data_IF_462847341362
#
_entry.id   IF_462847341362
#
_cell.length_a   1.000
_cell.length_b   1.000
_cell.length_c   1.000
_cell.angle_alpha   90.00
_cell.angle_beta   90.00
_cell.angle_gamma   90.00
#
_symmetry.space_group_name_H-M   'P 1'
#
loop_
_entity.id
_entity.type
_entity.pdbx_description
1 polymer ?
#
# COMPACT_ATOMS: atom_id res chain seq x y z
N UNK A 1 -13.73 36.05 14.14
CA UNK A 1 -13.90 35.94 16.12
C UNK A 1 -15.06 33.92 15.98
N UNK A 2 -13.86 33.08 15.76
CA UNK A 2 -13.43 32.52 16.73
C UNK A 2 -14.54 31.57 17.32
N UNK A 3 -14.72 30.57 16.93
CA UNK A 3 -13.92 29.17 17.70
C UNK A 3 -15.06 28.37 19.20
N UNK A 4 -15.24 27.34 19.15
CA UNK A 4 -16.63 26.68 20.04
C UNK A 4 -17.52 25.98 19.50
N UNK A 5 -17.84 25.45 18.45
CA UNK A 5 -18.40 23.93 18.27
C UNK A 5 -17.85 23.02 18.37
N UNK A 6 -16.36 22.76 18.27
CA UNK A 6 -15.68 21.56 18.66
C UNK A 6 -16.06 21.34 20.37
N UNK A 7 -16.35 21.97 21.20
CA UNK A 7 -16.32 21.40 22.40
C UNK A 7 -17.20 20.18 22.97
N UNK A 8 -18.17 20.05 22.51
CA UNK A 8 -19.40 19.54 23.07
C UNK A 8 -19.32 17.92 22.95
N UNK A 9 -18.25 17.25 22.32
CA UNK A 9 -18.19 16.21 21.70
C UNK A 9 -16.51 15.33 22.29
N UNK A 10 -16.14 16.18 22.83
CA UNK A 10 -15.08 16.26 23.77
C UNK A 10 -15.13 16.29 24.91
N UNK A 11 -16.48 16.47 25.72
CA UNK A 11 -16.90 16.42 26.85
C UNK A 11 -17.58 14.71 26.83
N UNK A 12 -18.33 14.65 26.33
CA UNK A 12 -19.10 13.31 25.99
C UNK A 12 -18.47 12.02 26.33
N UNK A 13 -16.95 12.19 26.12
CA UNK A 13 -16.03 11.06 26.08
C UNK A 13 -15.08 11.05 27.37
N UNK A 14 -15.39 12.01 28.20
CA UNK A 14 -14.90 12.01 29.35
C UNK A 14 -15.96 11.94 30.58
N UNK A 15 -17.20 11.49 30.23
CA UNK A 15 -18.11 11.26 30.57
C UNK A 15 -18.91 9.50 30.98
N UNK A 16 -17.94 8.71 29.82
CA UNK A 16 -18.11 7.25 30.12
C UNK A 16 -17.08 6.79 31.43
N UNK A 17 -16.56 7.68 31.86
CA UNK A 17 -15.14 7.36 33.15
C UNK A 17 -16.21 7.61 34.36
N UNK A 18 -16.22 6.45 34.56
CA UNK A 18 -17.58 6.94 36.04
C UNK A 18 -16.20 7.21 37.23
N UNK A 19 -16.88 8.53 37.73
CA UNK A 19 -15.50 9.01 38.84
C UNK A 19 -16.04 8.80 39.79
N UNK A 20 -16.97 7.93 40.21
CA UNK A 20 -17.72 7.58 41.42
C UNK A 20 -16.78 6.03 41.93
N UNK A 21 -16.08 6.05 41.30
CA UNK A 21 -15.63 4.56 41.87
C UNK A 21 -14.46 4.78 42.87
N UNK A 22 -13.94 6.10 42.90
CA UNK A 22 -12.60 6.67 43.58
C UNK A 22 -12.53 6.54 44.89
N UNK A 23 -13.23 5.86 45.49
CA UNK A 23 -13.29 6.00 47.36
C UNK A 23 -12.74 4.96 47.98
N UNK A 24 -12.95 3.19 47.15
CA UNK A 24 -12.21 2.51 47.74
C UNK A 24 -11.23 1.54 46.93
N UNK A 25 -10.94 2.87 45.91
CA UNK A 25 -9.85 2.35 44.98
C UNK A 25 -8.50 2.60 45.48
N UNK A 26 -7.85 2.95 46.41
CA UNK A 26 -6.38 3.66 46.43
C UNK A 26 -5.23 2.28 46.62
N UNK A 27 -5.50 1.38 46.94
CA UNK A 27 -4.91 0.24 47.80
C UNK A 27 -3.68 -0.37 46.25
N UNK A 28 -3.84 -0.20 44.81
CA UNK A 28 -2.88 -1.04 43.91
C UNK A 28 -3.00 -0.64 42.66
N UNK A 29 -2.19 0.20 42.20
CA UNK A 29 -2.37 1.67 40.70
C UNK A 29 -1.80 0.16 39.74
N UNK A 30 -0.54 -0.90 40.07
CA UNK A 30 -0.46 -1.68 39.31
C UNK A 30 -1.59 -3.18 39.01
N UNK A 31 -2.03 -3.28 39.65
CA UNK A 31 -3.22 -4.12 39.31
C UNK A 31 -4.37 -3.02 38.40
N UNK A 32 -4.30 -2.46 38.78
CA UNK A 32 -5.29 -1.11 38.12
C UNK A 32 -5.49 -1.32 36.48
N UNK A 33 -3.76 -1.33 36.24
CA UNK A 33 -3.24 -1.07 35.09
C UNK A 33 -3.63 -2.28 34.29
N UNK A 34 -3.06 -3.46 34.99
CA UNK A 34 -3.27 -5.05 34.33
C UNK A 34 -4.93 -5.19 34.02
N UNK A 35 -5.92 -4.83 35.37
CA UNK A 35 -7.56 -5.12 35.18
C UNK A 35 -8.05 -4.13 34.02
N UNK A 36 -7.67 -2.90 34.17
CA UNK A 36 -8.28 -2.02 32.24
C UNK A 36 -7.33 -2.45 31.04
N UNK A 37 -6.29 -3.23 31.30
CA UNK A 37 -5.82 -3.61 30.08
C UNK A 37 -6.06 -4.94 29.76
N UNK A 38 -6.76 -5.83 30.46
CA UNK A 38 -7.13 -7.30 30.07
C UNK A 38 -8.65 -6.74 29.75
N UNK A 39 -9.52 -6.09 30.31
CA UNK A 39 -11.35 -5.92 30.22
C UNK A 39 -10.92 -5.08 28.53
N UNK A 40 -10.15 -4.12 28.37
CA UNK A 40 -9.82 -3.46 26.67
C UNK A 40 -8.94 -4.82 25.96
N UNK A 41 -9.05 -5.54 26.39
CA UNK A 41 -8.27 -7.10 25.36
C UNK A 41 -9.28 -7.87 25.20
N UNK A 42 -10.21 -8.31 26.10
CA UNK A 42 -11.21 -8.83 25.88
C UNK A 42 -12.16 -8.33 25.21
N UNK A 43 -12.77 -6.94 24.86
CA UNK A 43 -13.13 -6.00 24.12
C UNK A 43 -12.64 -5.95 22.65
N UNK A 44 -11.22 -5.94 22.13
CA UNK A 44 -10.47 -5.89 21.37
C UNK A 44 -10.09 -7.64 20.49
N UNK A 45 -10.88 -8.19 21.81
CA UNK A 45 -10.92 -10.01 20.58
C UNK A 45 -12.57 -9.95 20.08
N UNK A 46 -13.27 -9.50 20.99
CA UNK A 46 -14.97 -9.59 20.68
C UNK A 46 -15.03 -8.74 19.49
N UNK A 47 -14.70 -8.11 19.20
CA UNK A 47 -14.46 -6.60 17.60
C UNK A 47 -14.02 -7.94 16.96
N UNK A 48 -12.24 -7.68 17.03
CA UNK A 48 -11.94 -9.27 16.26
C UNK A 48 -12.59 -10.33 15.46
N UNK A 49 -13.13 -11.53 16.23
CA UNK A 49 -14.14 -12.29 16.65
C UNK A 49 -14.67 -11.76 15.13
N UNK A 50 -15.62 -10.30 15.93
CA UNK A 50 -16.97 -9.98 14.90
C UNK A 50 -16.36 -9.41 13.12
N UNK A 51 -15.43 -9.26 13.09
CA UNK A 51 -15.15 -8.63 11.86
C UNK A 51 -14.39 -9.98 10.92
N UNK A 52 -13.95 -10.71 11.28
CA UNK A 52 -12.89 -11.73 11.17
C UNK A 52 -13.00 -12.50 10.21
N UNK A 53 -14.23 -12.92 9.97
CA UNK A 53 -15.24 -13.29 8.53
C UNK A 53 -14.95 -12.61 7.43
N UNK A 54 -15.00 -10.87 7.53
CA UNK A 54 -14.75 -10.40 6.07
C UNK A 54 -13.34 -10.06 6.19
N UNK A 55 -12.22 -9.59 7.47
CA UNK A 55 -10.91 -10.13 6.54
C UNK A 55 -10.87 -11.14 6.15
N UNK A 56 -10.61 -12.15 6.62
CA UNK A 56 -10.56 -13.29 6.29
C UNK A 56 -11.23 -13.76 4.53
N UNK A 57 -12.35 -13.06 3.97
CA UNK A 57 -12.74 -13.03 2.62
C UNK A 57 -11.68 -11.83 1.95
N UNK A 58 -11.33 -10.77 2.44
CA UNK A 58 -10.95 -9.96 1.78
C UNK A 58 -9.73 -10.45 1.65
N UNK A 59 -8.45 -10.65 2.36
CA UNK A 59 -7.28 -11.54 2.32
C UNK A 59 -7.46 -12.79 1.07
N UNK A 60 -8.21 -13.73 1.27
CA UNK A 60 -8.71 -14.71 0.17
C UNK A 60 -8.80 -14.03 -1.03
N UNK A 61 -9.82 -12.91 -0.78
CA UNK A 61 -9.91 -12.30 -2.25
C UNK A 61 -8.75 -11.41 -2.86
N UNK A 62 -8.02 -11.34 -1.96
CA UNK A 62 -6.55 -10.37 -2.82
C UNK A 62 -5.45 -11.56 -3.02
N UNK A 63 -5.19 -12.67 -2.49
CA UNK A 63 -4.42 -13.76 -3.06
C UNK A 63 -4.92 -14.72 -3.81
N UNK A 64 -6.21 -15.16 -3.88
CA UNK A 64 -7.27 -15.67 -4.54
C UNK A 64 -7.09 -15.29 -6.14
N UNK A 65 -7.49 -16.72 -6.74
CA UNK A 65 -7.05 -16.59 -8.26
C UNK A 65 -8.81 -17.17 -9.19
N UNK A 66 -9.59 -16.12 -9.68
CA UNK A 66 -10.73 -16.90 -10.37
C UNK A 66 -10.68 -17.64 -11.47
N UNK A 67 -11.23 -18.43 -11.35
CA UNK A 67 -11.31 -19.56 -12.65
C UNK A 67 -9.54 -20.09 -12.43
N UNK A 68 -8.90 -20.43 -11.10
CA UNK A 68 -7.54 -20.40 -10.95
C UNK A 68 -6.36 -19.39 -12.02
N UNK A 69 -6.71 -18.51 -12.33
CA UNK A 69 -6.07 -17.56 -13.43
C UNK A 69 -5.27 -16.33 -12.62
N UNK A 70 -4.46 -15.62 -12.16
CA UNK A 70 -3.67 -14.69 -11.99
C UNK A 70 -4.15 -13.62 -13.11
N UNK A 71 -4.22 -12.45 -12.19
CA UNK A 71 -4.30 -10.85 -13.01
C UNK A 71 -3.23 -10.85 -14.06
N UNK A 72 -3.38 -10.54 -14.99
CA UNK A 72 -2.66 -10.51 -16.27
C UNK A 72 -0.97 -9.48 -16.15
N UNK A 73 -1.37 -8.21 -15.32
CA UNK A 73 0.22 -7.63 -14.57
C UNK A 73 0.55 -8.32 -13.70
N UNK A 74 -0.39 -8.82 -12.68
CA UNK A 74 0.56 -9.79 -11.70
C UNK A 74 1.56 -10.71 -12.31
N UNK A 75 0.63 -11.95 -13.13
CA UNK A 75 1.61 -12.89 -14.11
C UNK A 75 2.78 -12.24 -14.51
N UNK A 76 2.47 -11.27 -15.49
CA UNK A 76 3.62 -10.50 -15.90
C UNK A 76 4.55 -9.85 -15.42
N UNK A 77 4.03 -9.20 -14.43
CA UNK A 77 5.26 -8.35 -13.90
C UNK A 77 5.96 -9.66 -12.49
N UNK A 78 5.48 -10.49 -12.29
CA UNK A 78 6.42 -11.38 -11.10
C UNK A 78 6.92 -12.36 -12.31
N UNK A 79 7.16 -12.66 -13.18
CA UNK A 79 7.42 -13.55 -14.32
C UNK A 79 8.77 -12.56 -14.72
N UNK A 80 8.69 -11.43 -14.72
CA UNK A 80 9.52 -10.07 -15.09
C UNK A 80 10.60 -10.47 -13.57
N UNK A 81 9.95 -9.82 -12.66
CA UNK A 81 11.14 -10.43 -11.05
C UNK A 81 11.87 -11.61 -11.87
N UNK A 82 11.34 -13.06 -11.70
CA UNK A 82 12.03 -14.18 -11.96
C UNK A 82 12.60 -14.09 -12.91
N UNK A 83 12.60 -13.45 -13.60
CA UNK A 83 13.40 -13.31 -15.01
C UNK A 83 15.12 -12.44 -14.52
N UNK A 84 14.84 -11.76 -13.92
CA UNK A 84 15.74 -10.50 -13.25
C UNK A 84 16.29 -11.35 -12.52
N UNK A 85 15.94 -12.19 -11.50
CA UNK A 85 16.93 -12.49 -10.54
C UNK A 85 17.39 -14.04 -11.24
N UNK A 86 17.29 -14.47 -12.22
CA UNK A 86 18.32 -15.17 -12.53
C UNK A 86 19.15 -14.45 -13.77
N UNK A 87 19.06 -13.33 -13.99
CA UNK A 87 19.77 -12.62 -15.10
C UNK A 87 21.29 -12.53 -13.66
N UNK A 88 20.31 -12.48 -13.14
CA UNK A 88 21.55 -11.79 -11.40
C UNK A 88 21.86 -12.91 -10.83
N UNK A 89 21.85 -13.98 -11.59
CA UNK A 89 22.06 -15.44 -10.74
C UNK A 89 21.79 -15.43 -9.11
N UNK A 90 20.64 -14.84 -8.69
CA UNK A 90 20.67 -15.30 -7.50
C UNK A 90 19.12 -16.77 -7.76
N UNK A 91 19.73 -17.50 -6.86
CA UNK A 91 19.47 -18.88 -6.42
C UNK A 91 18.37 -18.80 -5.08
N UNK A 92 18.11 -17.73 -4.19
CA UNK A 92 17.58 -18.08 -3.22
C UNK A 92 16.01 -17.72 -3.22
N UNK A 93 14.81 -18.32 -2.69
CA UNK A 93 13.73 -18.02 -3.07
C UNK A 93 13.32 -17.32 -2.29
N UNK A 94 14.06 -17.22 -1.00
CA UNK A 94 13.36 -16.05 0.10
C UNK A 94 13.58 -14.53 -0.73
N UNK A 95 14.64 -14.05 -1.55
CA UNK A 95 15.09 -13.02 -1.99
C UNK A 95 13.53 -12.89 -2.99
N UNK A 96 13.42 -13.65 -4.30
CA UNK A 96 12.53 -13.38 -5.23
C UNK A 96 10.97 -13.34 -3.97
N UNK A 97 10.60 -13.80 -2.89
CA UNK A 97 9.83 -14.39 -2.34
C UNK A 97 9.50 -12.41 -1.42
N UNK A 98 10.89 -11.87 -1.21
CA UNK A 98 10.71 -10.64 -0.86
C UNK A 98 10.46 -9.40 -1.98
N UNK A 99 10.82 -9.40 -3.13
CA UNK A 99 10.85 -8.70 -4.44
C UNK A 99 9.43 -8.44 -4.55
N UNK A 100 8.86 -9.88 -4.55
CA UNK A 100 6.78 -9.73 -4.85
C UNK A 100 6.48 -9.14 -3.71
N UNK A 101 6.60 -9.38 -2.70
CA UNK A 101 6.42 -9.03 -1.06
C UNK A 101 6.23 -7.34 -1.41
N UNK A 102 7.33 -7.24 -1.63
CA UNK A 102 7.50 -5.49 -1.27
C UNK A 102 6.99 -4.60 -2.69
N UNK A 103 7.35 -5.31 -4.13
CA UNK A 103 6.27 -4.38 -5.03
C UNK A 103 4.83 -4.60 -4.90
N UNK A 104 3.94 -5.67 -4.55
CA UNK A 104 2.69 -5.33 -5.15
C UNK A 104 2.12 -5.67 -3.49
N UNK A 105 1.86 -6.27 -2.69
CA UNK A 105 1.48 -6.27 -1.20
C UNK A 105 1.62 -4.99 -0.06
N UNK A 106 2.92 -4.94 -0.46
CA UNK A 106 3.06 -3.81 0.51
C UNK A 106 3.09 -2.27 -0.29
N UNK A 107 3.30 -2.23 -1.46
CA UNK A 107 3.28 -0.25 -2.36
C UNK A 107 2.07 -0.59 -2.71
N UNK A 108 1.04 -1.23 -2.89
CA UNK A 108 -0.20 -1.52 -3.67
C UNK A 108 -1.31 -1.78 -2.72
N UNK A 109 -1.83 -3.14 -1.96
CA UNK A 109 -2.47 -3.42 -1.49
C UNK A 109 -2.71 -2.99 0.20
N UNK A 110 -1.71 -2.98 0.28
CA UNK A 110 -1.47 -2.09 1.99
C UNK A 110 -2.04 -0.67 1.80
N UNK A 111 -2.10 0.39 0.70
CA UNK A 111 -2.64 1.54 0.40
C UNK A 111 -3.69 1.37 0.64
N UNK A 112 -4.05 0.26 -0.46
CA UNK A 112 -5.57 0.38 -0.68
C UNK A 112 -6.73 0.13 0.84
N UNK A 113 -5.84 -1.12 1.08
CA UNK A 113 -6.51 -1.26 3.04
C UNK A 113 -6.54 -0.26 3.71
N UNK A 114 -5.56 -0.08 3.54
CA UNK A 114 -5.05 1.80 4.98
C UNK A 114 -6.00 2.91 4.29
N UNK A 115 -6.15 3.10 2.57
CA UNK A 115 -7.14 4.07 2.58
C UNK A 115 -8.13 3.74 1.45
N UNK A 116 -9.22 2.90 2.27
CA UNK A 116 -10.72 2.89 1.14
C UNK A 116 -10.97 3.82 0.61
N UNK A 117 -11.28 5.51 1.08
CA UNK A 117 -11.41 6.23 0.21
C UNK A 117 -10.75 6.70 -1.11
N UNK A 118 -10.15 5.72 -1.39
CA UNK A 118 -9.48 5.88 -2.71
C UNK A 118 -10.31 5.16 -3.84
N UNK A 119 -10.96 3.98 -3.26
CA UNK A 119 -11.71 3.10 -3.93
C UNK A 119 -13.46 3.25 -4.07
N UNK A 120 -13.52 3.91 -2.65
CA UNK A 120 -14.92 4.17 -2.43
C UNK A 120 -15.47 5.63 -1.92
N UNK A 121 -16.79 6.44 -2.00
CA UNK A 121 -16.54 7.53 -1.81
C UNK A 121 -17.33 7.72 -0.05
N UNK A 122 -16.41 7.31 1.07
CA UNK A 122 -16.74 7.31 2.14
C UNK A 122 -15.54 8.48 2.75
N UNK A 123 -16.29 9.14 4.53
CA UNK A 123 -15.20 9.51 4.82
C UNK A 123 -14.46 8.76 5.58
N UNK A 124 -12.95 8.75 6.13
CA UNK A 124 -12.09 7.86 6.99
C UNK A 124 -12.17 8.48 8.38
N UNK A 125 -12.60 8.20 9.68
CA UNK A 125 -12.28 8.37 10.59
C UNK A 125 -10.59 8.39 11.27
N UNK A 126 -10.27 9.04 11.81
CA UNK A 126 -8.58 8.63 12.78
C UNK A 126 -9.38 7.20 13.61
N UNK A 127 -10.40 6.81 14.32
CA UNK A 127 -10.57 5.38 14.75
C UNK A 127 -10.09 4.44 13.62
N UNK A 128 -11.04 4.45 12.17
CA UNK A 128 -10.95 3.32 11.65
C UNK A 128 -10.09 3.64 10.53
N UNK A 129 -8.68 4.37 10.71
CA UNK A 129 -7.68 4.35 10.33
C UNK A 129 -6.58 3.63 11.44
N UNK A 130 -6.68 3.38 12.35
CA UNK A 130 -6.39 2.75 13.36
C UNK A 130 -6.67 1.49 13.26
N UNK A 131 -8.19 1.09 13.31
CA UNK A 131 -8.44 -0.62 12.97
C UNK A 131 -7.84 -0.78 11.13
N UNK A 132 -7.67 -0.37 10.85
CA UNK A 132 -7.58 -0.59 9.28
C UNK A 132 -5.71 -1.03 9.53
N UNK A 133 -5.08 0.39 10.17
CA UNK A 133 -3.84 -0.16 10.16
C UNK A 133 -3.60 -1.40 11.10
N UNK A 134 -3.74 -2.04 12.22
CA UNK A 134 -4.06 -3.20 12.85
C UNK A 134 -4.32 -4.55 11.60
N UNK A 135 -5.25 -4.29 10.35
CA UNK A 135 -5.75 -4.97 9.67
C UNK A 135 -4.72 -4.92 8.34
N UNK A 136 -4.05 -4.34 8.42
CA UNK A 136 -3.14 -4.26 7.36
C UNK A 136 -1.87 -4.72 7.85
N UNK A 137 -1.33 -4.43 8.79
CA UNK A 137 -0.61 -5.05 9.79
C UNK A 137 -0.54 -6.99 9.51
N UNK A 138 -1.49 -7.12 10.12
CA UNK A 138 -2.05 -8.75 9.68
C UNK A 138 -1.93 -9.13 8.45
N UNK A 139 -2.19 -8.51 7.89
CA UNK A 139 -2.28 -8.90 6.32
C UNK A 139 -0.52 -8.67 5.81
N UNK A 140 0.21 -8.01 6.23
CA UNK A 140 1.83 -7.76 5.85
C UNK A 140 2.68 -8.76 6.77
N UNK A 141 2.24 -9.28 7.74
CA UNK A 141 2.90 -10.36 8.85
C UNK A 141 2.48 -11.58 8.43
N UNK A 142 1.35 -11.42 7.62
CA UNK A 142 0.62 -13.03 6.56
C UNK A 142 2.23 -13.57 5.26
N UNK A 143 2.77 -12.28 5.06
CA UNK A 143 3.91 -12.18 3.99
C UNK A 143 5.40 -12.66 4.25
N UNK A 144 5.39 -12.33 5.84
CA UNK A 144 6.57 -12.56 6.66
C UNK A 144 7.03 -13.74 6.34
N UNK A 145 8.66 -14.01 5.73
CA UNK A 145 9.73 -15.29 5.57
C UNK A 145 9.46 -15.50 7.39
N UNK A 146 9.75 -14.78 8.17
CA UNK A 146 10.05 -14.97 9.90
C UNK A 146 9.02 -15.61 10.75
N UNK A 147 9.24 -16.62 11.38
CA UNK A 147 8.12 -16.41 12.24
C UNK A 147 8.18 -15.59 13.44
N UNK A 148 7.15 -15.56 13.98
CA UNK A 148 6.54 -15.09 14.95
C UNK A 148 6.90 -15.11 16.21
N UNK A 149 7.66 -14.67 16.73
CA UNK A 149 8.26 -14.70 18.22
C UNK A 149 7.52 -13.67 18.99
N UNK A 150 6.37 -14.67 20.10
CA UNK A 150 6.13 -13.53 20.93
C UNK A 150 6.83 -13.33 21.93
N UNK A 151 6.63 -12.33 22.57
CA UNK A 151 7.44 -12.09 23.82
C UNK A 151 6.39 -11.57 24.59
N UNK A 152 6.81 -10.84 25.95
CA UNK A 152 6.25 -10.09 26.90
C UNK A 152 5.70 -8.56 25.95
N UNK A 153 6.80 -8.17 25.24
CA UNK A 153 6.73 -7.00 24.82
C UNK A 153 5.74 -6.80 23.72
N UNK A 154 5.47 -7.98 22.98
CA UNK A 154 4.53 -8.30 21.68
C UNK A 154 3.74 -7.29 21.79
N UNK A 155 3.57 -6.24 20.39
CA UNK A 155 2.38 -5.39 20.53
C UNK A 155 1.18 -5.86 20.62
N UNK A 156 -0.14 -5.62 21.28
CA UNK A 156 -1.51 -5.92 21.15
C UNK A 156 -1.81 -6.46 19.68
N UNK A 157 -1.87 -5.91 18.94
CA UNK A 157 -2.04 -5.56 17.31
C UNK A 157 -1.61 -7.15 16.94
N UNK A 158 -0.39 -7.22 17.10
CA UNK A 158 0.06 -9.07 16.77
C UNK A 158 -0.26 -9.86 17.42
N UNK A 159 -0.64 -9.74 18.80
CA UNK A 159 -1.42 -10.53 19.53
C UNK A 159 -2.61 -11.51 18.87
N UNK A 160 -3.41 -10.27 18.76
CA UNK A 160 -4.72 -10.63 18.14
C UNK A 160 -4.70 -11.27 16.94
N UNK A 161 -3.96 -10.99 16.00
CA UNK A 161 -4.41 -12.28 14.62
C UNK A 161 -2.83 -13.50 14.93
N UNK A 162 -1.95 -13.40 15.79
CA UNK A 162 -1.02 -14.72 15.93
C UNK A 162 -1.03 -15.53 15.39
N UNK A 163 -2.48 -16.51 15.92
CA UNK A 163 -3.26 -17.81 15.43
C UNK A 163 -3.44 -18.16 13.87
N UNK A 164 -4.14 -17.22 13.61
CA UNK A 164 -4.09 -16.80 11.92
C UNK A 164 -3.38 -17.30 10.90
N UNK A 165 -2.23 -15.74 11.40
CA UNK A 165 -1.21 -15.71 10.23
C UNK A 165 -0.29 -17.09 10.03
N UNK A 166 0.16 -18.03 10.69
CA UNK A 166 0.76 -19.43 10.14
C UNK A 166 -0.29 -20.02 9.09
N UNK A 167 -1.48 -19.97 8.91
CA UNK A 167 -2.52 -20.09 8.33
C UNK A 167 -2.36 -19.29 6.82
N UNK A 168 -2.20 -17.81 7.08
CA UNK A 168 -2.22 -17.12 5.95
C UNK A 168 -1.14 -17.09 5.06
N UNK A 169 -0.16 -17.70 6.25
CA UNK A 169 1.47 -17.97 5.12
C UNK A 169 1.18 -18.57 4.32
N UNK A 170 0.74 -19.93 4.79
CA UNK A 170 0.85 -20.87 4.02
C UNK A 170 0.05 -20.66 2.80
N UNK A 171 -1.09 -20.02 2.70
CA UNK A 171 -2.18 -19.70 1.29
C UNK A 171 -1.55 -18.51 0.80
N UNK A 172 -0.64 -17.74 1.40
CA UNK A 172 0.61 -16.64 0.56
C UNK A 172 1.64 -17.83 -0.49
N UNK A 173 2.07 -18.78 0.35
CA UNK A 173 2.88 -19.34 -0.35
C UNK A 173 2.38 -20.33 -1.51
N UNK A 174 1.02 -20.58 -1.30
CA UNK A 174 0.62 -21.68 -2.20
C UNK A 174 -0.04 -20.42 -3.54
N UNK A 175 -0.08 -18.95 -3.43
CA UNK A 175 -0.59 -18.07 -4.11
C UNK A 175 0.76 -17.84 -5.29
N UNK A 176 1.94 -17.69 -4.48
CA UNK A 176 3.31 -17.75 -5.36
C UNK A 176 3.42 -18.53 -6.04
N UNK A 177 3.41 -19.54 -5.53
CA UNK A 177 3.43 -21.22 -5.99
C UNK A 177 2.55 -20.99 -7.60
N UNK A 178 1.61 -20.55 -7.67
CA UNK A 178 0.07 -20.73 -8.21
C UNK A 178 0.54 -20.11 -9.17
N UNK A 179 1.36 -18.99 -9.01
CA UNK A 179 1.13 -17.83 -10.14
C UNK A 179 2.51 -18.48 -10.98
N UNK A 180 3.48 -18.78 -10.36
CA UNK A 180 4.99 -19.36 -11.02
C UNK A 180 4.23 -20.47 -12.09
N UNK A 181 3.57 -21.15 -11.68
CA UNK A 181 3.08 -22.25 -12.33
C UNK A 181 2.19 -22.54 -13.74
N UNK A 182 2.10 -20.88 -13.67
CA UNK A 182 1.33 -20.47 -14.67
C UNK A 182 2.06 -20.23 -15.82
N UNK A 183 1.08 -20.73 -17.36
CA UNK A 183 1.51 -20.27 -18.62
C UNK A 183 2.60 -18.76 -18.36
N UNK A 184 3.36 -18.69 -19.11
CA UNK A 184 3.95 -17.57 -19.30
C UNK A 184 2.83 -16.54 -20.22
N UNK A 185 2.63 -14.77 -20.12
CA UNK A 185 1.82 -14.30 -20.99
C UNK A 185 2.87 -13.85 -22.07
N UNK A 186 2.40 -14.08 -23.29
CA UNK A 186 3.27 -13.53 -24.22
C UNK A 186 3.45 -12.11 -24.22
N UNK A 187 4.30 -11.35 -25.33
CA UNK A 187 4.55 -10.74 -25.49
C UNK A 187 3.32 -9.51 -26.44
N UNK A 188 2.79 -10.61 -27.34
CA UNK A 188 1.60 -9.89 -27.66
C UNK A 188 0.09 -10.08 -27.00
N UNK A 189 -0.17 -11.15 -26.10
CA UNK A 189 -1.32 -11.07 -24.99
C UNK A 189 -1.13 -10.20 -24.04
N UNK A 190 -0.08 -9.74 -24.08
CA UNK A 190 0.52 -8.35 -22.87
C UNK A 190 0.07 -6.86 -23.70
N UNK A 191 0.36 -6.65 -24.69
CA UNK A 191 0.34 -6.11 -25.81
C UNK A 191 -0.63 -5.54 -26.00
N UNK A 192 -1.97 -6.34 -26.03
CA UNK A 192 -3.03 -6.24 -26.25
C UNK A 192 -3.69 -6.13 -24.87
N UNK A 193 -3.16 -6.88 -24.13
CA UNK A 193 -3.96 -6.43 -22.52
C UNK A 193 -3.65 -4.99 -22.52
N UNK A 194 -2.57 -4.13 -22.67
CA UNK A 194 -2.32 -2.62 -22.04
C UNK A 194 -2.74 -1.57 -23.27
N UNK A 195 -3.20 -2.31 -24.39
CA UNK A 195 -3.84 -1.56 -25.42
C UNK A 195 -4.95 -0.86 -25.35
N UNK A 196 -5.82 -2.25 -24.85
CA UNK A 196 -7.48 -2.30 -24.57
C UNK A 196 -7.47 -0.98 -23.05
N UNK A 197 -6.73 -1.13 -21.89
CA UNK A 197 -6.45 -0.52 -20.86
C UNK A 197 -6.25 1.00 -21.13
N UNK A 198 -5.68 1.35 -22.17
CA UNK A 198 -5.07 2.78 -22.87
C UNK A 198 -6.34 3.55 -23.17
N UNK A 199 -7.15 2.25 -24.07
CA UNK A 199 -8.20 2.83 -24.52
C UNK A 199 -9.24 3.33 -24.16
N UNK A 200 -9.72 2.52 -23.07
CA UNK A 200 -10.52 2.35 -21.78
C UNK A 200 -10.52 3.95 -21.03
N UNK A 201 -9.32 4.43 -21.10
CA UNK A 201 -9.10 5.42 -19.67
C UNK A 201 -8.23 7.06 -20.99
N UNK A 202 -8.32 6.86 -22.35
CA UNK A 202 -7.69 7.62 -23.26
C UNK A 202 -8.01 8.89 -22.97
N UNK A 203 -9.32 9.70 -22.51
CA UNK A 203 -9.91 10.78 -22.65
C UNK A 203 -10.41 11.14 -21.08
N UNK A 204 -9.31 10.12 -20.06
CA UNK A 204 -9.96 10.36 -18.88
C UNK A 204 -8.87 11.62 -17.88
N UNK A 205 -7.75 11.30 -18.16
CA UNK A 205 -6.88 12.12 -17.80
C UNK A 205 -6.42 13.47 -18.73
N UNK A 206 -5.98 14.54 -18.44
CA UNK A 206 -5.44 15.51 -19.28
C UNK A 206 -4.07 15.73 -18.99
N UNK A 207 -3.24 15.15 -20.43
CA UNK A 207 -2.31 15.27 -20.95
C UNK A 207 -1.35 16.41 -20.65
N UNK A 208 -2.02 17.43 -21.61
CA UNK A 208 -1.33 18.82 -21.48
C UNK A 208 -0.57 19.20 -20.51
N UNK A 209 -2.14 19.06 -19.26
CA UNK A 209 -1.16 19.55 -18.11
C UNK A 209 -0.42 19.16 -17.33
N UNK A 210 -0.63 17.67 -17.60
CA UNK A 210 0.82 16.63 -16.81
C UNK A 210 2.05 17.39 -17.30
N UNK A 211 2.18 17.17 -18.66
CA UNK A 211 3.29 17.64 -19.42
C UNK A 211 4.05 19.11 -19.40
N UNK A 212 2.89 19.82 -18.78
CA UNK A 212 3.51 21.04 -17.94
C UNK A 212 3.81 21.21 -16.69
N UNK A 213 3.44 20.59 -15.42
CA UNK A 213 3.97 20.11 -14.91
C UNK A 213 4.93 19.27 -14.65
N UNK A 214 5.44 18.42 -15.43
CA UNK A 214 6.40 17.68 -15.70
C UNK A 214 7.72 18.33 -16.45
N UNK A 215 7.52 19.37 -17.14
CA UNK A 215 8.16 20.16 -17.99
C UNK A 215 9.01 21.19 -16.48
N UNK A 216 8.35 21.79 -15.68
CA UNK A 216 8.84 22.33 -14.54
C UNK A 216 10.05 21.53 -13.66
N UNK A 217 10.37 20.28 -13.85
CA UNK A 217 11.37 19.70 -13.75
C UNK A 217 12.33 19.30 -14.41
N UNK A 218 12.59 19.14 -16.36
CA UNK A 218 13.20 18.98 -16.97
C UNK A 218 13.56 20.78 -17.05
N UNK A 219 12.94 21.87 -16.83
CA UNK A 219 13.63 23.47 -16.69
C UNK A 219 14.87 23.42 -15.25
N UNK A 220 14.41 22.33 -14.58
CA UNK A 220 14.63 22.70 -13.10
C UNK A 220 16.33 21.46 -13.20
N UNK A 221 16.17 20.82 -13.89
CA UNK A 221 17.27 19.83 -14.21
C UNK A 221 17.98 19.80 -15.42
N UNK A 222 17.97 21.21 -16.35
CA UNK A 222 18.15 20.72 -17.69
C UNK A 222 19.47 20.61 -18.02
N UNK A 223 20.46 20.81 -17.40
CA UNK A 223 21.81 20.89 -17.11
C UNK A 223 22.23 19.13 -17.07
N UNK A 224 21.62 18.59 -16.00
CA UNK A 224 21.49 17.42 -15.29
C UNK A 224 21.34 16.29 -16.53
N UNK A 225 20.62 16.45 -17.19
CA UNK A 225 19.77 16.00 -18.26
C UNK A 225 20.45 16.08 -19.30
N UNK A 226 21.08 16.89 -19.02
CA UNK A 226 21.74 17.47 -21.20
C UNK A 226 22.86 16.24 -20.23
N UNK A 227 23.36 16.70 -19.71
CA UNK A 227 24.62 15.81 -19.45
C UNK A 227 24.88 14.40 -19.21
N UNK A 228 23.71 14.13 -18.49
CA UNK A 228 23.49 12.18 -18.88
C UNK A 228 23.24 11.62 -20.03
N UNK A 229 22.54 12.57 -21.02
CA UNK A 229 22.25 12.18 -22.29
C UNK A 229 23.44 12.41 -23.10
N UNK A 230 24.83 13.05 -22.72
CA UNK A 230 25.75 13.46 -23.15
C UNK A 230 26.86 11.66 -23.07
N UNK A 231 26.82 11.79 -21.68
CA UNK A 231 27.17 10.66 -21.38
C UNK A 231 26.95 9.50 -21.85
N UNK A 232 25.22 9.28 -22.20
CA UNK A 232 24.71 7.61 -22.76
C UNK A 232 24.88 7.46 -23.92
N UNK A 233 25.54 8.50 -24.77
CA UNK A 233 25.50 8.49 -25.97
C UNK A 233 24.33 8.90 -26.71
N UNK A 234 23.65 9.69 -26.11
CA UNK A 234 21.97 9.78 -27.12
C UNK A 234 22.40 10.61 -28.12
N UNK A 235 21.63 10.54 -29.35
CA UNK A 235 21.20 10.86 -30.77
C UNK A 235 21.48 11.96 -30.73
N UNK A 236 22.17 12.95 -31.27
CA UNK A 236 21.98 14.62 -31.55
C UNK A 236 20.64 15.23 -31.90
N UNK A 237 19.66 14.25 -32.25
CA UNK A 237 18.12 14.55 -32.82
C UNK A 237 17.62 14.70 -31.27
N UNK A 238 17.72 13.72 -30.32
CA UNK A 238 17.07 13.66 -29.37
C UNK A 238 17.72 15.06 -28.69
N UNK A 239 19.02 15.54 -28.53
CA UNK A 239 19.03 16.77 -27.77
C UNK A 239 18.81 18.22 -28.52
N UNK A 240 18.49 17.89 -30.00
CA UNK A 240 17.82 19.56 -30.48
C UNK A 240 16.47 19.31 -29.80
N UNK A 241 16.06 18.12 -29.84
CA UNK A 241 14.33 18.00 -29.66
C UNK A 241 14.02 18.71 -27.75
N UNK A 242 15.17 18.73 -26.93
CA UNK A 242 15.13 18.70 -25.66
C UNK A 242 15.42 20.54 -25.50
N UNK A 243 15.82 20.84 -26.12
CA UNK A 243 16.72 22.33 -27.03
C UNK A 243 15.36 23.13 -27.40
N UNK A 244 15.03 22.24 -28.10
CA UNK A 244 13.44 22.65 -28.92
C UNK A 244 12.57 22.94 -27.99
N UNK A 245 11.68 21.91 -27.26
CA UNK A 245 10.90 22.04 -26.53
C UNK A 245 11.11 22.86 -25.43
N UNK A 246 12.15 23.60 -25.02
CA UNK A 246 12.77 24.46 -24.26
C UNK A 246 12.46 25.99 -24.48
N UNK A 247 12.94 25.98 -25.87
CA UNK A 247 12.41 27.41 -26.27
C UNK A 247 11.11 27.50 -27.06
N UNK A 248 10.22 26.46 -26.84
CA UNK A 248 8.52 26.60 -27.71
C UNK A 248 8.36 27.00 -25.93
N UNK A 249 8.44 26.50 -24.68
CA UNK A 249 7.84 26.79 -23.14
C UNK A 249 8.66 28.40 -22.63
N UNK A 250 9.48 28.88 -22.99
CA UNK A 250 10.27 29.77 -22.54
C UNK A 250 9.75 30.89 -23.34
N UNK A 251 9.18 31.20 -24.82
CA UNK A 251 9.06 31.66 -25.85
C UNK A 251 6.93 31.79 -25.21
N UNK A 252 6.91 30.85 -24.96
CA UNK A 252 5.63 30.98 -24.19
C UNK A 252 4.94 31.72 -23.12
N UNK A 253 6.43 31.72 -22.60
CA UNK A 253 6.56 32.67 -21.11
C UNK A 253 6.53 33.99 -21.32
N UNK A 254 7.39 34.56 -22.71
CA UNK A 254 7.65 36.08 -22.92
C UNK A 254 6.44 36.27 -23.83
N UNK A 255 5.20 35.56 -24.43
CA UNK A 255 4.14 36.02 -25.02
C UNK A 255 2.62 36.25 -24.22
N UNK A 256 2.93 35.53 -22.55
CA UNK A 256 2.73 36.23 -21.48
C UNK A 256 2.26 37.27 -20.87
N UNK A 257 3.09 38.28 -21.46
CA UNK A 257 3.23 39.74 -21.11
C UNK A 257 2.33 40.80 -22.46
N UNK A 258 1.13 40.87 -21.94
CA UNK A 258 0.48 41.65 -22.77
C UNK A 258 -1.12 41.75 -22.36
#
# INVERSE_FOLDING_TARGET
>A
KSVDILSEHGLLVLLQIDPDVDEDQRKNPERKKLKLKEVHLTKLLSTKVAVHSFVENLFRCIWGMQHNKAPHAIKYFFDFLDAQAENMKITDPDVLHIWKTNSLPLRFWVNILKNPQFVFDMEKTPHLDGCLSVIAQAFMDSFSLSDIQLGKHTPTNKLLYTKDIPKFKQEVKLYYKQIREQQPITASEFKDFLLLESKKHDNEFNEAEALRELYKFIQKYFTEIQEKLNQNGAPSELKEQLHHVKDLFDGLKSCSWN
#
